data_IF_418453357692
#
_entry.id   IF_418453357692
#
_cell.length_a   1.000
_cell.length_b   1.000
_cell.length_c   1.000
_cell.angle_alpha   90.00
_cell.angle_beta   90.00
_cell.angle_gamma   90.00
#
_symmetry.space_group_name_H-M   'P 1'
#
loop_
_entity.id
_entity.type
_entity.pdbx_description
1 polymer ?
#
# COMPACT_ATOMS: atom_id res chain seq x y z
N UNK A 1 19.60 -20.83 -2.87
CA UNK A 1 18.39 -20.75 -2.07
C UNK A 1 17.13 -19.34 -2.88
N UNK A 2 16.07 -20.06 -2.92
CA UNK A 2 14.97 -19.13 -3.39
C UNK A 2 14.40 -17.84 -2.48
N UNK A 3 14.76 -16.51 -2.78
CA UNK A 3 14.26 -15.28 -1.93
C UNK A 3 12.66 -15.05 -2.38
N UNK A 4 12.08 -14.15 -1.66
CA UNK A 4 10.80 -13.98 -1.78
C UNK A 4 10.87 -13.33 -3.26
N UNK A 5 11.41 -12.11 -3.36
CA UNK A 5 11.98 -11.86 -4.80
C UNK A 5 12.35 -12.39 -5.82
N UNK A 6 12.17 -13.26 -5.64
CA UNK A 6 12.33 -14.33 -6.88
C UNK A 6 11.38 -14.93 -7.01
N UNK A 7 10.56 -15.24 -5.85
CA UNK A 7 9.13 -15.95 -5.96
C UNK A 7 7.62 -15.21 -5.99
N UNK A 8 8.18 -13.87 -6.25
CA UNK A 8 6.89 -13.26 -6.22
C UNK A 8 7.54 -11.82 -6.91
N UNK A 9 5.91 -11.51 -7.68
CA UNK A 9 6.29 -10.46 -8.50
C UNK A 9 5.94 -9.37 -8.04
N UNK A 10 6.08 -7.97 -8.77
CA UNK A 10 5.18 -6.65 -8.40
C UNK A 10 3.46 -6.84 -8.68
N UNK A 11 3.00 -7.72 -9.52
CA UNK A 11 1.59 -8.22 -9.82
C UNK A 11 1.07 -9.19 -8.94
N UNK A 12 1.86 -10.51 -7.97
CA UNK A 12 1.58 -10.99 -6.85
C UNK A 12 1.42 -10.21 -5.87
N UNK A 13 2.46 -9.38 -5.60
CA UNK A 13 2.03 -8.29 -4.26
C UNK A 13 0.73 -6.98 -3.87
N UNK A 14 0.50 -6.74 -5.18
CA UNK A 14 -0.58 -6.30 -5.67
C UNK A 14 -1.93 -7.11 -5.52
N UNK A 15 -2.31 -8.28 -5.63
CA UNK A 15 -3.27 -9.14 -5.69
C UNK A 15 -3.25 -9.24 -3.98
N UNK A 16 -2.14 -9.75 -3.43
CA UNK A 16 -2.36 -10.01 -2.58
C UNK A 16 -2.59 -8.59 -1.71
N UNK A 17 -2.32 -7.12 -1.84
CA UNK A 17 -2.79 -6.63 -1.22
C UNK A 17 -4.24 -6.19 -0.91
N UNK A 18 -4.42 -6.63 -2.65
CA UNK A 18 -6.02 -6.25 -2.98
C UNK A 18 -7.10 -6.75 -2.06
N UNK A 19 -6.30 -8.63 -1.87
CA UNK A 19 -7.26 -8.81 -1.36
C UNK A 19 -7.72 -8.77 0.29
N UNK A 20 -6.12 -8.18 0.58
CA UNK A 20 -6.29 -7.85 1.66
C UNK A 20 -6.68 -6.79 2.63
N UNK A 21 -6.40 -5.91 1.64
CA UNK A 21 -6.90 -4.24 2.08
C UNK A 21 -8.26 -4.07 1.62
N UNK A 22 -8.97 -4.76 0.67
CA UNK A 22 -10.35 -4.27 -0.36
C UNK A 22 -10.17 -2.62 -0.83
N UNK A 23 -9.16 -2.30 -1.43
CA UNK A 23 -9.49 -1.11 -1.69
C UNK A 23 -10.46 -0.80 -2.82
N UNK A 24 -10.90 0.39 -3.00
CA UNK A 24 -12.50 1.05 -3.96
C UNK A 24 -11.73 0.79 -5.43
N UNK A 25 -10.05 1.43 -5.39
CA UNK A 25 -9.70 1.14 -6.84
C UNK A 25 -8.71 1.05 -7.06
N UNK A 26 -8.08 0.56 -7.73
CA UNK A 26 -6.80 0.44 -8.52
C UNK A 26 -6.15 0.81 -9.61
N UNK A 27 -5.06 1.39 -9.46
CA UNK A 27 -4.06 1.94 -10.82
C UNK A 27 -2.79 1.45 -10.80
N UNK A 28 -2.43 1.02 -11.99
CA UNK A 28 -1.36 -0.04 -12.47
C UNK A 28 -0.66 1.29 -13.04
N UNK A 29 0.36 1.90 -12.25
CA UNK A 29 0.93 3.02 -13.82
C UNK A 29 2.21 2.38 -14.83
N UNK A 30 2.25 3.47 -15.77
CA UNK A 30 2.88 2.95 -16.51
C UNK A 30 4.41 2.99 -15.88
N UNK A 31 4.77 3.65 -15.17
CA UNK A 31 6.61 3.44 -14.31
C UNK A 31 6.39 2.05 -13.48
N UNK A 32 5.50 1.38 -13.50
CA UNK A 32 5.72 0.08 -13.07
C UNK A 32 5.41 0.05 -11.24
N UNK A 33 4.44 0.83 -11.31
CA UNK A 33 4.13 0.58 -9.74
C UNK A 33 2.87 0.94 -9.76
N UNK A 34 1.73 0.31 -8.86
CA UNK A 34 0.98 0.13 -8.50
C UNK A 34 0.00 1.19 -7.30
N UNK A 35 -0.98 1.54 -7.53
CA UNK A 35 -1.39 3.00 -6.54
C UNK A 35 -3.02 2.26 -6.32
N UNK A 36 -3.42 2.30 -4.85
CA UNK A 36 -4.51 1.76 -4.28
C UNK A 36 -4.72 2.64 -3.64
N UNK A 37 -6.44 2.84 -4.05
CA UNK A 37 -7.39 4.05 -3.50
C UNK A 37 -8.07 3.45 -2.61
N UNK A 38 -8.40 4.38 -2.01
CA UNK A 38 -9.39 3.54 -0.69
C UNK A 38 -11.07 4.77 -0.37
N UNK A 39 -11.54 4.00 0.57
CA UNK A 39 -13.10 5.11 0.26
C UNK A 39 -12.34 6.31 0.79
N UNK A 40 -13.32 7.58 0.76
CA UNK A 40 -12.83 8.67 1.49
C UNK A 40 -13.90 8.76 2.66
N UNK A 41 -12.97 8.90 3.83
CA UNK A 41 -13.22 9.02 4.79
C UNK A 41 -13.79 10.94 5.25
N UNK A 42 -14.32 11.21 5.80
CA UNK A 42 -14.20 12.83 6.60
C UNK A 42 -13.27 13.79 5.51
N UNK A 43 -13.82 13.45 4.50
CA UNK A 43 -12.75 14.29 3.61
C UNK A 43 -11.41 13.81 2.50
N UNK A 44 -11.11 12.99 3.50
CA UNK A 44 -9.44 12.27 3.44
C UNK A 44 -9.72 10.89 2.92
N UNK A 45 -8.66 11.07 1.84
CA UNK A 45 -8.62 8.97 0.98
C UNK A 45 -7.20 8.83 1.97
N UNK A 46 -7.57 7.38 1.92
CA UNK A 46 -6.04 6.63 2.69
C UNK A 46 -5.80 6.59 0.86
N UNK A 47 -4.33 6.33 0.93
CA UNK A 47 -3.69 5.79 -0.71
C UNK A 47 -2.84 5.39 -0.47
N UNK A 48 -2.45 3.89 -0.97
CA UNK A 48 -0.90 3.30 -1.37
C UNK A 48 -0.34 3.15 -2.50
N UNK A 49 1.07 3.32 -2.58
CA UNK A 49 1.54 3.55 -3.33
C UNK A 49 2.46 1.95 -3.25
N UNK A 50 2.40 0.90 -4.40
CA UNK A 50 3.04 0.06 -4.41
C UNK A 50 4.45 -0.28 -5.24
N UNK A 51 5.73 0.03 -4.89
CA UNK A 51 7.02 0.24 -6.02
C UNK A 51 7.83 -1.39 -5.71
N UNK A 52 8.77 -1.51 -6.98
CA UNK A 52 9.73 -3.01 -6.80
C UNK A 52 11.03 -1.97 -6.80
N UNK A 53 11.51 -1.99 -6.06
CA UNK A 53 12.85 -1.51 -6.05
C UNK A 53 13.92 -2.46 -6.23
N UNK A 54 15.28 -2.35 -6.91
CA UNK A 54 16.15 -3.50 -6.95
C UNK A 54 16.32 -4.57 -5.90
N UNK A 55 15.99 -4.78 -5.09
CA UNK A 55 15.78 -5.86 -4.40
C UNK A 55 15.09 -5.98 -3.37
N UNK A 56 14.27 -5.13 -3.19
CA UNK A 56 13.31 -5.07 -2.26
C UNK A 56 12.06 -4.15 -2.65
N UNK A 57 10.86 -4.33 -2.45
CA UNK A 57 9.95 -3.69 -2.15
C UNK A 57 9.28 -2.57 -0.89
N UNK A 58 8.75 -1.56 -2.01
CA UNK A 58 7.90 -0.50 -0.87
C UNK A 58 6.60 -0.16 -0.85
N UNK A 59 6.60 0.32 -0.05
CA UNK A 59 5.02 0.61 0.36
C UNK A 59 4.59 2.10 1.24
N UNK A 60 4.13 3.17 -0.02
CA UNK A 60 3.99 4.15 0.74
C UNK A 60 2.52 4.64 1.41
N UNK A 61 2.33 4.39 2.87
CA UNK A 61 0.82 4.90 2.77
C UNK A 61 0.80 6.02 2.94
N UNK A 62 -0.12 7.21 2.94
CA UNK A 62 -0.36 8.42 3.00
C UNK A 62 -2.07 8.55 3.25
N UNK A 63 -2.38 9.52 3.33
CA UNK A 63 -3.86 10.14 3.62
C UNK A 63 -3.58 11.36 2.69
N UNK A 64 -4.41 11.65 2.23
CA UNK A 64 -4.17 12.94 0.85
C UNK A 64 -6.43 13.56 0.69
N UNK A 65 -6.28 14.80 0.96
CA UNK A 65 -7.28 15.44 1.03
C UNK A 65 -8.09 15.71 -0.55
N UNK A 66 -8.85 16.27 -1.18
CA UNK A 66 -9.58 16.01 -2.36
C UNK A 66 -8.37 16.89 -3.17
N UNK A 67 -7.27 17.57 -3.09
CA UNK A 67 -6.52 18.16 -3.75
C UNK A 67 -5.41 17.24 -3.64
N UNK A 68 -5.20 16.08 -3.15
CA UNK A 68 -3.98 15.00 -3.60
C UNK A 68 -3.07 15.72 -2.46
N UNK A 69 -3.34 15.93 -1.53
CA UNK A 69 -2.30 17.24 -0.18
C UNK A 69 -2.31 16.08 0.90
N UNK A 70 -1.05 15.79 1.36
CA UNK A 70 -0.83 14.90 2.12
C UNK A 70 -1.48 15.83 3.58
N UNK A 71 -2.07 15.08 4.49
CA UNK A 71 -2.82 15.72 5.42
C UNK A 71 -2.35 15.14 6.94
N UNK A 72 -1.23 14.67 7.06
CA UNK A 72 -0.09 14.66 8.16
C UNK A 72 0.48 12.81 8.05
N UNK A 73 -0.73 12.28 7.57
CA UNK A 73 -0.30 10.92 7.47
C UNK A 73 0.38 10.78 6.10
N UNK A 74 2.00 9.88 6.85
CA UNK A 74 2.30 9.33 5.76
C UNK A 74 3.69 8.33 6.21
N UNK A 75 3.51 7.31 5.46
CA UNK A 75 4.34 6.32 6.15
C UNK A 75 5.04 5.07 5.49
N UNK A 76 6.40 5.48 5.19
CA UNK A 76 6.64 4.45 4.29
C UNK A 76 7.54 3.13 4.68
N UNK A 77 7.24 1.99 3.92
CA UNK A 77 7.87 0.18 4.34
C UNK A 77 8.41 -0.23 3.59
N UNK A 78 9.77 -0.84 3.62
CA UNK A 78 10.04 -1.60 3.05
C UNK A 78 9.74 -2.98 3.07
N UNK A 79 10.17 -3.91 2.42
CA UNK A 79 10.24 -5.04 2.54
C UNK A 79 11.00 -6.68 1.54
N UNK A 80 10.93 -7.39 1.96
CA UNK A 80 11.77 -8.54 0.71
C UNK A 80 10.72 -9.54 0.84
N UNK A 81 10.24 -10.16 2.14
CA UNK A 81 9.60 -11.56 2.22
C UNK A 81 8.08 -11.65 2.20
N UNK A 82 7.96 -12.32 2.90
CA UNK A 82 6.27 -12.28 2.93
C UNK A 82 5.39 -12.18 4.08
N UNK A 83 6.56 -12.73 5.32
CA UNK A 83 6.53 -12.20 6.31
C UNK A 83 6.52 -10.52 6.78
N UNK A 84 7.20 -9.78 6.16
CA UNK A 84 7.52 -8.47 6.31
C UNK A 84 6.52 -7.48 5.88
N UNK A 85 5.59 -8.62 4.61
CA UNK A 85 4.22 -7.68 4.02
C UNK A 85 3.35 -8.04 4.85
N UNK A 86 2.95 -9.02 5.25
CA UNK A 86 1.87 -9.41 6.42
C UNK A 86 2.10 -8.43 7.06
N UNK A 87 3.09 -8.30 8.11
CA UNK A 87 3.79 -7.18 9.30
C UNK A 87 2.93 -5.90 8.65
N UNK A 88 3.56 -5.63 7.43
CA UNK A 88 2.66 -4.29 6.91
C UNK A 88 1.74 -3.85 6.59
N UNK A 89 0.66 -5.08 6.47
CA UNK A 89 -0.23 -5.46 6.35
C UNK A 89 -1.30 -4.98 7.44
N UNK A 90 -1.02 -5.41 8.28
CA UNK A 90 -1.61 -5.63 9.50
C UNK A 90 -1.68 -4.08 10.10
N UNK A 91 -0.12 -3.00 10.20
CA UNK A 91 -0.51 -2.21 10.66
C UNK A 91 -1.12 -1.14 9.70
N UNK A 92 -1.32 -1.52 8.33
CA UNK A 92 -1.74 -0.38 7.39
C UNK A 92 -3.62 -0.33 7.95
N UNK A 93 -3.98 -1.62 8.00
CA UNK A 93 -5.43 -2.18 8.47
C UNK A 93 -5.53 -1.05 10.11
N UNK A 94 -4.46 -1.03 10.77
CA UNK A 94 -4.67 -0.68 12.09
C UNK A 94 -4.83 1.29 11.12
N UNK A 95 -4.18 1.44 10.83
CA UNK A 95 -4.39 3.01 10.36
C UNK A 95 -5.77 3.31 9.53
N UNK A 96 -5.88 2.56 8.69
CA UNK A 96 -7.11 2.75 8.26
C UNK A 96 -8.63 2.79 9.21
N UNK A 97 -8.33 1.93 10.44
CA UNK A 97 -9.16 1.61 11.63
C UNK A 97 -9.58 3.02 12.14
N UNK A 98 -8.19 3.78 12.59
CA UNK A 98 -7.96 5.08 13.10
C UNK A 98 -8.53 6.23 12.34
N UNK A 99 -8.30 5.94 10.94
CA UNK A 99 -8.97 7.43 10.10
C UNK A 99 -10.37 6.93 10.11
N UNK A 100 -10.96 6.02 10.31
CA UNK A 100 -12.35 6.17 10.36
C UNK A 100 -13.16 6.12 11.71
N UNK A 101 -12.39 6.02 12.61
CA UNK A 101 -12.59 7.02 14.18
C UNK A 101 -12.70 7.81 14.07
N UNK A 102 -11.95 8.70 13.49
CA UNK A 102 -11.45 10.10 13.72
C UNK A 102 -12.76 11.37 13.53
#
# INVERSE_FOLDING_TARGET
MTTMTSAYTLDDIANMLEESLAPSNIIKSYDGFWYFRFDRVNGLEPVIELEELKDKFTILFQVVDKDFKNRGWMKRFYFSNRQELLAIEAKIKDYLGKIEEA
#
